data_IF_559662748065
#
_entry.id   IF_559662748065
#
_cell.length_a   1.000
_cell.length_b   1.000
_cell.length_c   1.000
_cell.angle_alpha   90.00
_cell.angle_beta   90.00
_cell.angle_gamma   90.00
#
_symmetry.space_group_name_H-M   'P 1'
#
loop_
_entity.id
_entity.type
_entity.pdbx_description
1 polymer ?
#
# COMPACT_ATOMS: atom_id res chain seq x y z
N UNK A 1 37.37 15.07 29.26
CA UNK A 1 36.27 13.98 29.16
C UNK A 1 35.02 13.77 29.41
N UNK A 2 34.22 14.18 30.72
CA UNK A 2 33.06 14.58 30.99
C UNK A 2 32.03 14.66 29.84
N UNK A 3 32.31 15.94 28.50
CA UNK A 3 31.37 16.31 27.81
C UNK A 3 31.42 15.22 26.81
N UNK A 4 32.65 14.71 26.09
CA UNK A 4 32.61 13.69 25.13
C UNK A 4 31.82 12.45 25.51
N UNK A 5 32.04 12.23 26.75
CA UNK A 5 30.85 10.70 27.47
C UNK A 5 29.73 10.95 27.16
N UNK A 6 28.92 12.26 27.51
CA UNK A 6 27.56 12.85 27.79
C UNK A 6 27.07 12.96 26.11
N UNK A 7 27.75 13.17 25.20
CA UNK A 7 27.89 13.28 23.30
C UNK A 7 27.55 12.27 22.92
N UNK A 8 28.20 11.09 23.32
CA UNK A 8 28.40 9.56 22.59
C UNK A 8 27.00 9.07 23.10
N UNK A 9 25.75 9.22 24.27
CA UNK A 9 24.70 8.90 24.71
C UNK A 9 23.82 9.54 23.76
N UNK A 10 23.49 10.71 23.65
CA UNK A 10 22.51 11.14 22.31
C UNK A 10 22.69 10.93 20.55
N UNK A 11 24.47 9.97 20.14
CA UNK A 11 24.57 10.12 18.93
C UNK A 11 24.12 8.26 18.89
N UNK A 12 24.31 7.56 20.43
CA UNK A 12 23.61 6.24 20.31
C UNK A 12 22.22 5.97 20.10
N UNK A 13 21.87 6.70 20.78
CA UNK A 13 19.99 7.54 20.47
C UNK A 13 19.75 7.62 19.63
N UNK A 14 20.54 8.63 18.66
CA UNK A 14 19.68 8.80 17.48
C UNK A 14 20.31 7.19 16.42
N UNK A 15 20.77 6.97 16.67
CA UNK A 15 21.47 5.43 15.74
C UNK A 15 20.24 4.85 15.88
N UNK A 16 20.03 4.45 17.61
CA UNK A 16 18.79 3.85 17.70
C UNK A 16 17.39 3.91 17.03
N UNK A 17 17.00 4.96 17.25
CA UNK A 17 15.46 6.07 16.67
C UNK A 17 15.94 5.30 15.13
N UNK A 18 16.81 5.59 14.60
CA UNK A 18 16.72 6.12 12.80
C UNK A 18 16.55 3.74 12.90
N UNK A 19 17.65 3.24 13.16
CA UNK A 19 17.37 2.11 13.14
C UNK A 19 15.77 1.06 13.24
N UNK A 20 15.63 1.97 15.00
CA UNK A 20 14.00 1.81 14.97
C UNK A 20 13.10 2.06 14.12
N UNK A 21 13.43 3.04 13.42
CA UNK A 21 12.71 3.49 12.53
C UNK A 21 12.49 2.86 11.14
N UNK A 22 13.68 2.27 10.82
CA UNK A 22 13.93 1.30 9.55
C UNK A 22 13.43 0.09 9.92
N UNK A 23 13.54 -0.67 10.77
CA UNK A 23 12.65 -1.63 11.11
C UNK A 23 11.44 -1.61 11.15
N UNK A 24 10.57 -0.50 11.54
CA UNK A 24 9.10 -0.09 11.62
C UNK A 24 8.56 0.22 10.06
N UNK A 25 9.44 0.73 9.74
CA UNK A 25 8.91 0.91 7.78
C UNK A 25 9.09 -0.45 6.92
N UNK A 26 10.19 -1.09 7.13
CA UNK A 26 9.58 -2.64 6.73
C UNK A 26 9.12 -3.25 7.27
N UNK A 27 8.14 -3.36 8.63
CA UNK A 27 7.18 -4.19 9.15
C UNK A 27 6.04 -3.73 8.43
N UNK A 28 6.15 -2.17 8.11
CA UNK A 28 4.95 -1.55 7.47
C UNK A 28 4.92 -1.72 5.74
N UNK A 29 5.80 -2.99 5.43
CA UNK A 29 5.78 -2.55 3.91
C UNK A 29 4.98 -2.34 3.17
N UNK A 30 3.77 -2.72 3.33
CA UNK A 30 2.59 -2.42 2.23
C UNK A 30 1.55 -1.10 2.64
N UNK A 31 2.48 -0.14 3.48
CA UNK A 31 1.81 0.88 3.91
C UNK A 31 3.23 2.11 4.12
N UNK A 32 4.45 1.51 3.43
CA UNK A 32 6.05 1.83 4.03
C UNK A 32 6.31 3.27 3.09
N UNK A 33 7.32 3.86 3.47
CA UNK A 33 7.80 5.25 2.79
C UNK A 33 8.48 4.59 1.61
N UNK A 34 9.44 3.77 1.23
CA UNK A 34 9.49 3.27 -0.14
C UNK A 34 8.31 2.69 -1.05
N UNK A 35 7.47 2.31 -0.02
CA UNK A 35 6.12 1.11 -0.65
C UNK A 35 4.71 1.63 -0.43
N UNK A 36 4.09 2.38 -0.69
CA UNK A 36 2.60 1.90 -0.45
C UNK A 36 2.18 0.87 -1.42
N UNK A 37 1.91 -0.05 -0.76
CA UNK A 37 1.27 -1.56 -1.74
C UNK A 37 2.13 -1.68 -3.18
N UNK A 38 3.50 -1.40 -2.79
CA UNK A 38 4.66 -1.81 -4.19
C UNK A 38 4.88 -3.67 -3.93
N UNK A 39 4.15 -4.25 -5.48
CA UNK A 39 4.79 -4.51 -6.40
C UNK A 39 6.17 -5.29 -6.19
N UNK A 40 5.87 -6.39 -6.12
CA UNK A 40 7.06 -7.33 -6.75
C UNK A 40 5.74 -7.95 -7.75
N UNK A 41 5.76 -7.36 -8.79
CA UNK A 41 5.32 -7.76 -10.28
C UNK A 41 3.75 -8.19 -10.35
N UNK A 42 3.21 -7.21 -9.60
CA UNK A 42 1.56 -7.41 -10.02
C UNK A 42 1.46 -7.55 -11.67
N UNK A 43 0.88 -8.59 -11.84
CA UNK A 43 0.46 -8.84 -13.77
C UNK A 43 0.20 -8.09 -13.94
N UNK A 44 0.29 -7.82 -15.59
CA UNK A 44 -0.50 -6.83 -16.61
C UNK A 44 0.00 -5.71 -16.25
N UNK A 45 1.15 -5.29 -15.69
CA UNK A 45 1.49 -4.01 -15.09
C UNK A 45 0.63 -2.93 -14.51
N UNK A 46 -0.08 -3.63 -13.66
CA UNK A 46 -1.03 -2.76 -13.17
C UNK A 46 -0.41 -2.35 -11.74
N UNK A 47 -0.70 -1.17 -11.27
CA UNK A 47 -0.14 -0.20 -9.90
C UNK A 47 -1.20 -0.01 -9.01
N UNK A 48 -1.01 -0.56 -7.79
CA UNK A 48 -2.01 -0.45 -6.78
C UNK A 48 -1.85 1.03 -6.45
N UNK A 49 -2.86 2.08 -5.89
CA UNK A 49 -2.66 3.47 -5.44
C UNK A 49 -3.84 3.18 -4.31
N UNK A 50 -3.81 4.11 -3.37
CA UNK A 50 -4.45 4.81 -2.44
C UNK A 50 -4.49 6.18 -2.65
N UNK A 51 -6.12 6.80 -3.28
CA UNK A 51 -6.08 8.10 -3.59
C UNK A 51 -6.28 8.72 -1.86
N UNK A 52 -5.61 9.66 -1.12
CA UNK A 52 -5.84 10.08 -0.47
C UNK A 52 -7.05 11.26 0.06
N UNK A 53 -6.95 11.78 -1.04
CA UNK A 53 -7.56 13.13 -1.28
C UNK A 53 -8.96 12.52 -1.13
N UNK A 54 -10.12 13.15 -0.77
CA UNK A 54 -11.10 13.03 -0.33
C UNK A 54 -12.40 13.05 -0.88
N UNK A 55 -13.19 11.68 -1.21
CA UNK A 55 -13.24 10.61 -0.41
C UNK A 55 -11.71 9.38 -0.80
N UNK A 56 -11.43 9.31 -0.11
CA UNK A 56 -9.81 8.25 0.19
C UNK A 56 -10.80 6.99 -0.24
N UNK A 57 -9.86 6.46 -1.63
CA UNK A 57 -10.47 5.35 -2.26
C UNK A 57 -8.94 4.61 -2.53
N UNK A 58 -8.94 3.38 -3.09
CA UNK A 58 -8.27 2.76 -3.34
C UNK A 58 -8.73 2.21 -5.03
N UNK A 59 -7.65 2.58 -6.15
CA UNK A 59 -7.56 2.26 -6.88
C UNK A 59 -6.76 1.25 -7.90
N UNK A 60 -6.99 0.63 -8.72
CA UNK A 60 -5.82 -0.26 -9.52
C UNK A 60 -5.57 0.60 -10.81
N UNK A 61 -4.33 1.42 -11.09
CA UNK A 61 -4.00 1.91 -12.21
C UNK A 61 -3.30 0.76 -12.92
N UNK A 62 -3.82 0.87 -14.78
CA UNK A 62 -3.18 0.11 -15.68
C UNK A 62 -1.89 1.37 -15.90
N UNK A 63 -0.95 0.81 -17.21
CA UNK A 63 0.64 0.90 -17.60
C UNK A 63 0.30 2.68 -18.15
N UNK A 64 -0.56 3.25 -18.61
CA UNK A 64 -0.96 4.19 -18.65
C UNK A 64 -1.57 5.16 -17.99
N UNK A 65 -1.47 4.79 -16.63
CA UNK A 65 -1.95 5.67 -15.37
C UNK A 65 -3.53 5.75 -15.50
N UNK A 66 -4.40 5.12 -15.65
CA UNK A 66 -5.95 5.01 -16.05
C UNK A 66 -6.66 4.07 -15.31
N UNK A 67 -7.61 4.76 -14.19
CA UNK A 67 -8.03 3.89 -13.49
C UNK A 67 -9.04 2.64 -14.19
N UNK A 68 -8.60 1.46 -14.03
CA UNK A 68 -8.94 0.30 -14.34
C UNK A 68 -9.54 0.05 -13.20
N UNK A 69 -9.84 0.24 -12.01
CA UNK A 69 -10.79 -0.67 -11.11
C UNK A 69 -10.70 0.83 -10.17
N UNK A 70 -11.87 0.88 -9.75
CA UNK A 70 -12.15 2.34 -8.87
C UNK A 70 -13.40 2.06 -8.18
N UNK A 71 -14.06 2.72 -7.01
CA UNK A 71 -15.02 3.08 -6.53
C UNK A 71 -16.06 3.16 -7.19
N UNK A 72 -17.20 2.38 -7.86
CA UNK A 72 -18.35 3.23 -8.32
C UNK A 72 -18.49 2.37 -9.45
N UNK A 73 -17.49 1.69 -9.93
CA UNK A 73 -17.03 0.72 -11.33
C UNK A 73 -17.65 -0.50 -11.13
N UNK A 74 -18.36 -0.78 -12.45
CA UNK A 74 -19.35 -1.77 -12.69
C UNK A 74 -18.64 -2.52 -14.07
N UNK A 75 -18.51 -4.19 -14.08
CA UNK A 75 -17.76 -4.68 -15.60
C UNK A 75 -18.78 -5.32 -16.21
N UNK A 76 -18.60 -5.21 -17.12
CA UNK A 76 -19.92 -5.95 -18.05
C UNK A 76 -20.28 -7.54 -17.16
N UNK A 77 -18.94 -8.26 -17.05
CA UNK A 77 -19.40 -9.83 -16.37
C UNK A 77 -19.61 -9.65 -14.41
N UNK A 78 -20.21 -8.23 -14.46
CA UNK A 78 -20.67 -7.97 -12.84
C UNK A 78 -21.95 -7.36 -12.79
N UNK A 79 -22.55 -8.19 -11.99
CA UNK A 79 -23.85 -7.77 -11.61
C UNK A 79 -24.10 -6.74 -10.76
N UNK A 80 -23.48 -6.12 -10.23
CA UNK A 80 -22.72 -4.78 -8.98
C UNK A 80 -21.73 -4.04 -9.32
N UNK A 81 -22.04 -2.45 -8.38
CA UNK A 81 -21.19 -1.91 -8.53
C UNK A 81 -20.26 -1.79 -7.35
N UNK A 82 -19.11 -1.70 -7.15
CA UNK A 82 -17.51 -1.09 -6.31
C UNK A 82 -18.36 -0.20 -5.74
N UNK A 83 -18.49 -0.71 -4.33
CA UNK A 83 -18.76 0.68 -3.08
C UNK A 83 -17.55 0.54 -2.23
N UNK A 84 -16.86 0.03 -1.66
CA UNK A 84 -15.43 0.07 -0.68
C UNK A 84 -14.58 -1.40 -1.13
N UNK A 85 -13.19 -1.13 -1.11
CA UNK A 85 -12.26 -2.33 -1.36
C UNK A 85 -12.14 -2.80 0.08
N UNK A 86 -11.83 -4.32 0.28
CA UNK A 86 -11.48 -4.97 1.68
C UNK A 86 -9.81 -5.10 1.21
N UNK A 87 -9.73 -5.74 -0.13
CA UNK A 87 -8.07 -6.04 -0.36
C UNK A 87 -8.05 -6.23 -1.74
N UNK A 88 -7.02 -6.83 -2.31
CA UNK A 88 -7.00 -7.06 -3.29
C UNK A 88 -5.82 -8.99 -3.31
N UNK A 89 -5.55 -9.36 -4.40
CA UNK A 89 -4.97 -10.65 -4.15
C UNK A 89 -3.69 -11.14 -5.89
N UNK A 90 -3.07 -11.41 -5.80
CA UNK A 90 -2.23 -11.28 -7.34
C UNK A 90 -1.44 -12.73 -7.10
N UNK A 91 -1.16 -12.96 -8.52
CA UNK A 91 -0.47 -13.71 -8.63
C UNK A 91 -0.05 -13.52 -9.98
N UNK A 92 1.16 -14.01 -10.66
CA UNK A 92 2.13 -13.93 -11.76
C UNK A 92 1.07 -13.75 -12.85
N UNK A 93 -0.43 -14.72 -13.08
CA UNK A 93 -1.36 -13.93 -14.36
C UNK A 93 -2.41 -13.62 -13.99
N UNK A 94 -2.95 -12.96 -12.57
CA UNK A 94 -4.02 -12.46 -12.34
C UNK A 94 -4.34 -12.25 -11.21
N UNK A 95 -5.71 -11.17 -11.03
CA UNK A 95 -5.76 -9.99 -9.79
C UNK A 95 -7.21 -10.52 -8.98
N UNK A 96 -7.31 -10.84 -8.14
CA UNK A 96 -8.33 -10.81 -7.56
C UNK A 96 -9.18 -9.67 -6.32
N UNK A 97 -9.89 -9.05 -6.45
CA UNK A 97 -10.65 -8.11 -5.41
C UNK A 97 -11.45 -8.67 -4.74
N UNK A 98 -11.60 -8.28 -3.46
CA UNK A 98 -12.16 -8.59 -2.43
C UNK A 98 -12.87 -7.19 -1.94
N UNK A 99 -14.55 -6.97 -2.36
CA UNK A 99 -14.66 -5.40 -2.57
C UNK A 99 -16.44 -5.80 -1.67
N UNK A 100 -16.99 -4.46 -1.60
CA UNK A 100 -18.68 -5.00 -1.63
C UNK A 100 -19.21 -3.68 -2.47
N UNK A 101 -20.59 -4.35 -2.42
CA UNK A 101 -21.38 -3.81 -3.21
C UNK A 101 -22.23 -2.46 -2.35
N UNK A 102 -23.30 -2.14 -2.95
CA UNK A 102 -23.93 -0.84 -2.38
C UNK A 102 -24.53 -0.99 -1.00
N UNK A 103 -25.07 -2.57 -0.71
CA UNK A 103 -26.05 -3.14 0.01
C UNK A 103 -24.68 -3.60 1.17
N UNK A 104 -23.38 -3.49 1.03
CA UNK A 104 -22.25 -3.69 2.12
C UNK A 104 -21.91 -5.50 2.54
N UNK A 105 -22.68 -5.94 1.04
CA UNK A 105 -22.43 -7.70 0.82
C UNK A 105 -21.07 -8.17 0.41
N UNK A 106 -20.05 -8.51 0.91
CA UNK A 106 -19.13 -8.95 0.73
C UNK A 106 -19.07 -9.73 -0.61
N UNK A 107 -18.30 -9.14 -1.93
CA UNK A 107 -17.85 -9.81 -3.43
C UNK A 107 -16.34 -9.62 -3.71
N UNK A 108 -16.59 -10.45 -4.43
CA UNK A 108 -14.92 -11.12 -5.65
C UNK A 108 -15.38 -10.80 -6.90
N UNK A 109 -14.33 -10.18 -7.42
CA UNK A 109 -13.62 -10.29 -8.37
C UNK A 109 -12.83 -10.34 -9.14
N UNK A 110 -12.66 -11.41 -10.15
CA UNK A 110 -11.30 -12.28 -10.57
C UNK A 110 -10.98 -11.00 -12.50
N UNK A 111 -9.78 -11.11 -12.55
CA UNK A 111 -9.05 -10.48 -13.60
C UNK A 111 -9.67 -11.40 -14.80
N UNK A 112 -9.51 -10.79 -15.96
CA UNK A 112 -9.43 -11.93 -16.74
C UNK A 112 -9.06 -11.17 -18.49
N UNK A 113 -8.01 -11.41 -19.26
CA UNK A 113 -7.70 -10.89 -20.28
C UNK A 113 -9.08 -10.84 -21.47
N UNK A 114 -9.03 -9.89 -21.85
CA UNK A 114 -10.44 -9.40 -23.24
C UNK A 114 -10.23 -10.15 -24.31
N UNK A 115 -8.92 -10.28 -24.96
CA UNK A 115 -8.75 -10.67 -26.36
C UNK A 115 -8.67 -9.60 -27.33
N UNK A 116 -8.48 -8.09 -26.28
CA UNK A 116 -8.39 -7.29 -27.53
C UNK A 116 -6.99 -6.68 -27.69
N UNK A 117 -6.49 -6.97 -28.99
CA UNK A 117 -5.00 -6.61 -29.53
C UNK A 117 -4.76 -5.22 -29.78
N UNK A 118 -4.69 -4.58 -28.76
CA UNK A 118 -3.58 -3.52 -28.51
C UNK A 118 -2.51 -3.78 -28.82
N UNK A 119 -1.63 -2.25 -29.43
CA UNK A 119 0.10 -2.70 -29.28
C UNK A 119 -0.08 -1.96 -28.12
N UNK A 120 0.41 -2.63 -27.30
CA UNK A 120 0.67 -2.37 -25.61
C UNK A 120 1.61 -3.49 -24.68
N UNK A 121 2.13 -3.26 -24.01
CA UNK A 121 3.09 -4.53 -23.51
C UNK A 121 2.71 -5.13 -22.67
N UNK A 122 1.35 -4.75 -22.52
CA UNK A 122 0.28 -5.94 -21.70
C UNK A 122 -0.91 -6.06 -22.27
N UNK A 123 -1.43 -7.01 -21.80
CA UNK A 123 -2.84 -7.67 -22.54
C UNK A 123 -3.81 -6.31 -22.06
N UNK A 124 -4.95 -6.36 -22.54
CA UNK A 124 -6.31 -5.38 -22.22
C UNK A 124 -6.61 -6.62 -21.53
N UNK A 125 -7.13 -6.26 -20.05
CA UNK A 125 -8.24 -6.97 -19.02
C UNK A 125 -9.51 -6.03 -18.66
N UNK A 126 -10.33 -7.47 -18.04
CA UNK A 126 -11.32 -6.45 -17.09
C UNK A 126 -11.35 -7.66 -15.96
N UNK A 127 -12.60 -7.63 -15.16
CA UNK A 127 -12.94 -8.40 -14.13
C UNK A 127 -14.31 -8.76 -14.52
N UNK A 128 -14.61 -9.85 -13.81
CA UNK A 128 -15.73 -10.94 -13.53
C UNK A 128 -16.11 -11.26 -12.18
N UNK A 129 -17.40 -11.23 -11.91
CA UNK A 129 -17.99 -11.40 -10.55
C UNK A 129 -17.67 -12.64 -10.06
N UNK A 130 -17.13 -13.55 -9.28
CA UNK A 130 -16.92 -15.03 -8.84
C UNK A 130 -17.79 -15.31 -7.45
N UNK A 131 -18.51 -16.55 -7.48
CA UNK A 131 -19.17 -16.61 -6.32
C UNK A 131 -18.07 -17.20 -5.06
N UNK A 132 -18.53 -17.38 -3.60
CA UNK A 132 -17.73 -17.56 -2.96
C UNK A 132 -17.00 -18.92 -2.63
N UNK A 133 -17.57 -19.71 -3.65
CA UNK A 133 -17.03 -21.54 -3.88
C UNK A 133 -16.32 -21.32 -4.28
N UNK A 134 -15.44 -20.48 -5.34
CA UNK A 134 -14.97 -20.19 -7.02
C UNK A 134 -13.84 -19.65 -5.91
N UNK A 135 -14.35 -18.38 -5.34
CA UNK A 135 -13.33 -17.58 -4.50
C UNK A 135 -12.46 -18.28 -3.52
N UNK A 136 -13.30 -19.17 -3.13
CA UNK A 136 -12.60 -20.26 -1.55
C UNK A 136 -11.31 -21.40 -2.33
N UNK A 137 -12.04 -21.65 -3.69
CA UNK A 137 -10.93 -22.89 -4.08
C UNK A 137 -9.31 -21.90 -4.49
N UNK A 138 -9.49 -20.98 -4.99
CA UNK A 138 -8.61 -20.11 -5.89
C UNK A 138 -7.84 -19.40 -5.23
N UNK A 139 -8.27 -18.69 -3.69
CA UNK A 139 -7.54 -17.64 -3.13
C UNK A 139 -6.33 -18.21 -2.02
N UNK A 140 -5.49 -19.50 -1.87
CA UNK A 140 -4.85 -19.92 -1.57
C UNK A 140 -3.12 -19.72 -2.77
N UNK A 141 -4.24 -19.85 -3.99
CA UNK A 141 -2.64 -19.38 -4.82
C UNK A 141 -2.40 -18.14 -4.96
N UNK A 142 -3.03 -16.80 -4.46
CA UNK A 142 -3.08 -15.56 -4.49
C UNK A 142 -2.11 -15.30 -3.34
N UNK A 143 -1.64 -14.45 -2.88
CA UNK A 143 -0.79 -13.29 -2.31
C UNK A 143 -1.66 -12.37 -1.96
N UNK A 144 -1.98 -12.23 -0.83
CA UNK A 144 -3.28 -11.55 -0.41
C UNK A 144 -2.72 -10.17 0.27
N UNK A 145 -3.41 -9.04 0.30
CA UNK A 145 -3.18 -8.25 0.70
C UNK A 145 -5.15 -7.11 1.12
N UNK A 146 -4.74 -7.36 2.68
CA UNK A 146 -5.90 -6.58 3.09
C UNK A 146 -5.51 -4.87 2.89
N UNK A 147 -6.92 -4.32 2.63
CA UNK A 147 -6.83 -2.68 3.19
C UNK A 147 -7.55 -2.28 3.78
N UNK A 148 -6.27 -1.91 5.15
CA UNK A 148 -6.84 -1.56 6.13
C UNK A 148 -6.62 0.08 6.66
N UNK A 149 -7.68 1.07 6.28
CA UNK A 149 -6.97 2.14 5.89
C UNK A 149 -6.84 2.42 7.65
N UNK A 150 -7.35 2.31 8.50
CA UNK A 150 -6.49 2.42 10.16
C UNK A 150 -5.50 2.29 10.74
N UNK A 151 -5.07 1.21 10.07
CA UNK A 151 -3.69 0.64 10.35
C UNK A 151 -2.73 1.54 9.73
N UNK A 152 -3.26 1.62 8.14
CA UNK A 152 -2.06 2.67 7.25
C UNK A 152 -2.26 3.98 7.44
N UNK A 153 -3.25 4.45 8.37
CA UNK A 153 -3.25 6.26 9.00
C UNK A 153 -2.29 5.95 10.37
N UNK A 154 -2.56 4.59 11.23
CA UNK A 154 -1.56 4.72 12.10
C UNK A 154 -0.36 4.72 11.93
N UNK A 155 0.16 3.33 10.88
CA UNK A 155 1.49 3.37 10.59
C UNK A 155 1.97 5.08 9.95
N UNK A 156 1.41 5.93 9.41
CA UNK A 156 1.54 7.20 9.25
C UNK A 156 1.91 8.00 10.14
N UNK A 157 0.82 8.09 11.26
CA UNK A 157 1.25 9.01 12.26
C UNK A 157 2.39 8.71 13.35
N UNK A 158 2.57 7.47 13.19
CA UNK A 158 3.84 6.95 14.04
C UNK A 158 4.70 7.49 13.49
N UNK A 159 5.29 6.71 11.88
CA UNK A 159 6.52 7.75 11.17
C UNK A 159 6.75 9.21 11.32
N UNK A 160 5.50 10.20 11.19
CA UNK A 160 5.73 11.56 11.36
C UNK A 160 6.39 11.62 12.69
N UNK A 161 5.77 11.03 13.85
CA UNK A 161 6.29 11.31 15.26
C UNK A 161 7.72 10.64 15.18
N UNK A 162 8.20 9.63 14.55
CA UNK A 162 9.77 9.49 14.50
C UNK A 162 10.61 10.48 13.69
N UNK A 163 10.24 10.77 12.73
CA UNK A 163 10.83 11.99 11.88
C UNK A 163 10.97 13.38 12.75
N UNK A 164 9.64 13.79 12.78
CA UNK A 164 9.89 14.67 13.98
C UNK A 164 10.80 14.65 15.26
N UNK A 165 10.73 13.29 15.91
CA UNK A 165 11.78 13.10 17.20
C UNK A 165 13.20 12.68 16.53
N UNK A 166 13.89 12.20 15.41
CA UNK A 166 14.91 12.59 14.86
C UNK A 166 15.37 13.72 14.81
N UNK A 167 14.58 14.71 13.98
CA UNK A 167 14.99 15.91 13.31
C UNK A 167 15.07 17.12 14.44
N UNK A 168 14.61 16.55 15.79
CA UNK A 168 14.60 17.24 17.32
C UNK A 168 15.82 17.38 17.84
N UNK A 169 16.18 15.89 17.76
CA UNK A 169 17.12 14.99 18.19
C UNK A 169 18.19 15.71 17.67
N UNK A 170 18.64 15.53 16.16
CA UNK A 170 19.74 16.24 15.14
C UNK A 170 19.56 17.93 16.22
N UNK A 171 18.82 18.59 15.75
CA UNK A 171 19.03 20.02 16.27
C UNK A 171 19.56 20.12 17.36
N UNK A 172 19.45 19.13 18.76
CA UNK A 172 19.85 19.17 19.81
C UNK A 172 21.15 19.19 19.93
N UNK A 173 21.71 17.87 19.05
CA UNK A 173 23.21 17.45 18.95
C UNK A 173 23.99 18.63 18.62
N UNK A 174 23.33 19.33 17.32
CA UNK A 174 23.93 20.32 16.11
C UNK A 174 24.50 21.61 17.20
N UNK A 175 22.70 22.41 18.04
CA UNK A 175 23.35 22.99 18.78
C UNK A 175 24.09 23.14 19.72
N UNK A 176 23.56 21.86 20.45
CA UNK A 176 25.16 21.75 21.36
C UNK A 176 26.54 21.77 20.80
N UNK A 177 27.07 21.08 19.71
CA UNK A 177 28.24 21.23 19.36
C UNK A 177 28.79 22.53 18.85
N UNK A 178 27.65 23.54 17.83
CA UNK A 178 28.10 24.79 17.49
C UNK A 178 28.20 25.91 19.53
N UNK A 179 27.60 25.50 20.38
CA UNK A 179 27.79 26.19 21.40
C UNK A 179 29.74 26.14 21.72
N UNK A 180 30.26 25.00 21.15
CA UNK A 180 31.37 24.64 21.98
C UNK A 180 32.81 25.31 21.11
N UNK A 181 32.40 25.35 20.46
CA UNK A 181 33.17 26.85 18.91
C UNK A 181 32.77 27.97 18.97
#
# INVERSE_FOLDING_TARGET
MKNVMKYSGFGVLFLVLVLSYLRYDKTGYYYGVECRFCNKNMPYGLTPKINFDYPQSFCLLDEDGFELVGIGFRYKQSSFRIKNFLGYAYNDTSVLLKCTDSLNNIKYLVSYETGYNRIKRHPDISFKDIDNDEYNKIKDNYQCIEIDEEKANTIRFIKFLYIVGILLLLFIIVRKLLRFT
#
